data_IF_303151990476
#
_entry.id   IF_303151990476
#
_cell.length_a   1.000
_cell.length_b   1.000
_cell.length_c   1.000
_cell.angle_alpha   90.00
_cell.angle_beta   90.00
_cell.angle_gamma   90.00
#
_symmetry.space_group_name_H-M   'P 1'
#
loop_
_entity.id
_entity.type
_entity.pdbx_description
1 polymer ?
#
# COMPACT_ATOMS: atom_id res chain seq x y z
N UNK A 1 23.69 -13.68 12.20
CA UNK A 1 25.11 -13.81 11.11
C UNK A 1 24.90 -14.66 10.19
N UNK A 2 24.60 -15.50 10.42
CA UNK A 2 23.70 -16.66 9.48
C UNK A 2 22.74 -15.58 8.18
N UNK A 3 21.89 -15.17 8.79
CA UNK A 3 20.85 -13.96 7.59
C UNK A 3 21.67 -13.12 6.97
N UNK A 4 22.45 -12.38 7.52
CA UNK A 4 23.45 -11.51 7.07
C UNK A 4 24.36 -12.44 5.54
N UNK A 5 25.03 -13.15 5.99
CA UNK A 5 25.48 -13.96 4.83
C UNK A 5 24.60 -14.20 3.66
N UNK A 6 23.33 -14.95 3.84
CA UNK A 6 22.00 -15.00 3.20
C UNK A 6 21.65 -13.73 2.43
N UNK A 7 21.59 -12.59 3.18
CA UNK A 7 21.07 -11.61 2.82
C UNK A 7 22.19 -11.03 1.71
N UNK A 8 23.27 -10.86 2.43
CA UNK A 8 24.26 -10.59 1.27
C UNK A 8 24.14 -11.39 -0.08
N UNK A 9 24.11 -12.64 -0.29
CA UNK A 9 24.66 -13.69 -0.94
C UNK A 9 23.54 -13.46 -2.19
N UNK A 10 22.35 -13.28 -1.15
CA UNK A 10 20.72 -12.95 -2.42
C UNK A 10 20.92 -11.58 -3.01
N UNK A 11 21.59 -10.57 -2.02
CA UNK A 11 22.26 -9.41 -2.90
C UNK A 11 23.45 -9.13 -3.60
N UNK A 12 24.03 -9.78 -3.37
CA UNK A 12 25.17 -9.74 -4.65
C UNK A 12 24.38 -10.75 -5.85
N UNK A 13 23.45 -12.16 -5.39
CA UNK A 13 22.82 -12.84 -6.70
C UNK A 13 21.76 -11.98 -7.32
N UNK A 14 21.53 -11.03 -7.02
CA UNK A 14 20.30 -9.57 -7.37
C UNK A 14 21.56 -8.75 -8.21
N UNK A 15 22.47 -8.13 -7.86
CA UNK A 15 23.24 -7.66 -8.43
C UNK A 15 24.04 -8.08 -9.43
N UNK A 16 24.50 -9.11 -9.49
CA UNK A 16 24.85 -9.84 -10.34
C UNK A 16 24.06 -10.52 -11.34
N UNK A 17 22.83 -10.98 -11.22
CA UNK A 17 21.92 -11.42 -11.98
C UNK A 17 21.29 -10.15 -13.01
N UNK A 18 21.53 -8.84 -12.68
CA UNK A 18 21.03 -7.84 -13.22
C UNK A 18 22.13 -7.25 -13.92
N UNK A 19 23.49 -7.46 -13.43
CA UNK A 19 24.65 -7.13 -14.59
C UNK A 19 24.83 -7.83 -16.00
N UNK A 20 24.52 -9.53 -15.54
CA UNK A 20 24.13 -10.39 -16.55
C UNK A 20 23.19 -10.17 -16.90
N UNK A 21 22.59 -9.32 -16.94
CA UNK A 21 21.15 -9.07 -18.33
C UNK A 21 21.92 -8.26 -19.54
N UNK A 22 22.97 -7.22 -19.35
CA UNK A 22 23.00 -6.72 -19.63
C UNK A 22 25.01 -6.63 -20.61
N UNK A 23 25.83 -7.72 -19.94
CA UNK A 23 26.75 -8.26 -20.51
C UNK A 23 27.01 -9.60 -20.57
N UNK A 24 27.35 -10.18 -21.55
CA UNK A 24 27.76 -11.43 -21.74
C UNK A 24 28.96 -11.89 -21.40
N UNK A 25 29.61 -11.79 -19.63
CA UNK A 25 30.65 -12.43 -19.29
C UNK A 25 30.40 -13.68 -19.01
N UNK A 26 31.12 -14.59 -19.42
CA UNK A 26 31.07 -16.37 -18.65
C UNK A 26 31.55 -16.83 -17.83
N UNK A 27 32.82 -16.45 -17.37
CA UNK A 27 33.36 -16.50 -15.97
C UNK A 27 32.48 -16.07 -14.35
N UNK A 28 31.68 -14.77 -14.75
CA UNK A 28 30.81 -14.17 -13.96
C UNK A 28 29.47 -15.13 -13.45
N UNK A 29 29.06 -16.20 -14.65
CA UNK A 29 28.00 -16.90 -15.39
C UNK A 29 28.11 -18.12 -14.26
N UNK A 30 29.04 -18.41 -14.17
CA UNK A 30 29.72 -20.11 -13.73
C UNK A 30 30.00 -19.67 -11.78
N UNK A 31 30.13 -18.40 -11.91
CA UNK A 31 30.79 -18.17 -10.31
C UNK A 31 29.06 -17.88 -9.81
N UNK A 32 28.05 -17.28 -10.44
CA UNK A 32 26.66 -17.18 -10.36
C UNK A 32 25.96 -18.67 -10.30
N UNK A 33 26.00 -19.85 -11.05
CA UNK A 33 25.44 -20.78 -11.22
C UNK A 33 26.41 -21.71 -9.36
N UNK A 34 27.39 -21.42 -9.27
CA UNK A 34 27.79 -22.19 -8.11
C UNK A 34 27.25 -21.84 -6.64
N UNK A 35 26.64 -20.40 -6.70
CA UNK A 35 26.35 -19.27 -5.53
C UNK A 35 25.00 -19.49 -5.56
N UNK A 36 23.93 -19.86 -7.13
CA UNK A 36 22.65 -20.61 -6.93
C UNK A 36 22.54 -21.45 -6.73
N UNK A 37 23.35 -22.75 -6.62
CA UNK A 37 23.37 -23.60 -6.61
C UNK A 37 23.74 -24.09 -4.83
N UNK A 38 24.38 -23.13 -4.10
CA UNK A 38 24.84 -22.99 -2.74
C UNK A 38 23.64 -22.61 -2.08
N UNK A 39 23.03 -21.77 -2.68
CA UNK A 39 21.79 -21.11 -2.02
C UNK A 39 20.29 -22.38 -2.15
N UNK A 40 20.20 -22.73 -3.60
CA UNK A 40 19.22 -23.54 -3.69
C UNK A 40 19.18 -24.95 -3.98
N UNK A 41 20.39 -25.74 -3.50
CA UNK A 41 20.90 -27.36 -3.12
C UNK A 41 19.89 -27.45 -1.80
N UNK A 42 18.66 -26.83 -1.55
CA UNK A 42 17.49 -27.13 -1.20
C UNK A 42 16.52 -27.46 -2.72
N UNK A 43 16.83 -27.46 -3.92
CA UNK A 43 15.87 -28.04 -5.38
C UNK A 43 15.25 -26.69 -5.75
N UNK A 44 15.75 -26.35 -6.86
CA UNK A 44 15.19 -26.09 -7.96
C UNK A 44 15.71 -25.52 -9.36
N UNK A 45 15.64 -26.23 -10.62
CA UNK A 45 16.31 -25.87 -12.10
C UNK A 45 15.85 -24.52 -12.45
N UNK A 46 16.88 -23.47 -13.26
CA UNK A 46 16.39 -22.77 -13.84
C UNK A 46 15.08 -22.45 -14.87
N UNK A 47 14.43 -21.98 -14.63
CA UNK A 47 12.84 -22.08 -15.87
C UNK A 47 13.50 -21.05 -16.74
N UNK A 48 12.91 -21.48 -17.85
CA UNK A 48 13.03 -20.76 -19.05
C UNK A 48 12.11 -19.37 -18.94
N UNK A 49 12.79 -18.33 -19.73
CA UNK A 49 12.39 -16.90 -20.72
C UNK A 49 11.24 -16.81 -20.18
N UNK A 50 10.26 -17.68 -19.85
CA UNK A 50 8.57 -16.87 -19.86
C UNK A 50 7.95 -16.98 -18.61
N UNK A 51 6.81 -16.48 -18.26
CA UNK A 51 6.04 -15.74 -16.84
C UNK A 51 6.72 -16.07 -15.49
N UNK A 52 6.88 -17.35 -15.49
CA UNK A 52 7.55 -17.81 -14.76
C UNK A 52 8.80 -17.28 -13.81
N UNK A 53 9.67 -16.82 -14.89
CA UNK A 53 11.20 -16.15 -14.14
C UNK A 53 10.56 -14.68 -14.08
N UNK A 54 9.72 -14.42 -14.24
CA UNK A 54 9.38 -12.61 -13.68
C UNK A 54 8.68 -12.97 -11.92
N UNK A 55 7.56 -13.87 -12.29
CA UNK A 55 6.86 -15.12 -10.67
C UNK A 55 8.39 -14.70 -10.04
N UNK A 56 9.27 -15.89 -10.41
CA UNK A 56 10.27 -15.85 -9.13
C UNK A 56 11.49 -14.79 -8.95
N UNK A 57 11.46 -14.15 -9.84
CA UNK A 57 11.96 -12.58 -9.63
C UNK A 57 11.35 -11.62 -8.65
N UNK A 58 9.87 -11.55 -8.79
CA UNK A 58 9.18 -10.85 -7.83
C UNK A 58 9.32 -11.42 -6.59
N UNK A 59 9.20 -12.84 -6.34
CA UNK A 59 9.88 -13.62 -5.45
C UNK A 59 10.73 -13.21 -4.39
N UNK A 60 11.84 -13.42 -5.03
CA UNK A 60 13.29 -12.99 -4.56
C UNK A 60 13.45 -12.08 -4.25
N UNK A 61 12.53 -11.01 -5.19
CA UNK A 61 12.43 -9.48 -4.75
C UNK A 61 11.41 -9.07 -3.37
N UNK A 62 10.75 -9.54 -3.20
CA UNK A 62 9.82 -9.80 -1.99
C UNK A 62 10.68 -10.07 -0.95
N UNK A 63 10.98 -11.40 -1.14
CA UNK A 63 11.70 -12.49 -0.30
C UNK A 63 12.64 -11.66 0.14
N UNK A 64 13.80 -10.52 -0.47
CA UNK A 64 14.94 -10.20 -0.23
C UNK A 64 13.84 -8.62 0.26
N UNK A 65 13.63 -7.89 0.39
CA UNK A 65 12.36 -6.65 0.71
C UNK A 65 12.42 -7.20 1.95
N UNK A 66 11.59 -8.67 2.44
CA UNK A 66 11.57 -8.78 3.74
C UNK A 66 12.83 -9.39 4.74
N UNK A 67 13.74 -10.18 4.03
CA UNK A 67 14.97 -10.01 4.54
C UNK A 67 15.43 -8.74 5.25
N UNK A 68 16.18 -7.94 3.97
CA UNK A 68 16.64 -6.76 4.51
C UNK A 68 15.54 -5.73 5.65
N UNK A 69 13.97 -5.90 5.91
CA UNK A 69 13.32 -4.79 6.74
C UNK A 69 13.29 -5.96 7.94
N UNK A 70 13.89 -6.99 8.38
CA UNK A 70 14.35 -7.36 9.19
C UNK A 70 15.21 -7.22 10.22
N UNK A 71 16.70 -6.89 9.59
CA UNK A 71 17.58 -6.37 9.82
C UNK A 71 17.23 -4.97 10.77
N UNK A 72 18.43 -4.54 11.57
CA UNK A 72 18.37 -3.31 12.10
C UNK A 72 18.96 -2.03 10.79
N UNK A 73 18.85 -1.05 11.25
CA UNK A 73 18.66 -0.06 10.47
C UNK A 73 20.32 0.23 9.96
N UNK A 74 21.38 -0.40 11.29
CA UNK A 74 22.96 0.34 11.02
C UNK A 74 23.01 -0.84 10.10
N UNK A 75 22.88 -2.30 10.09
CA UNK A 75 23.16 -3.26 9.92
C UNK A 75 22.62 -3.44 8.35
N UNK A 76 21.56 -2.88 7.65
CA UNK A 76 21.42 -2.23 6.44
C UNK A 76 22.10 -1.26 5.70
N UNK A 77 22.30 0.22 6.62
CA UNK A 77 23.49 0.95 6.12
C UNK A 77 24.40 0.26 6.08
N UNK A 78 24.91 -0.56 7.24
CA UNK A 78 26.59 -1.21 6.15
C UNK A 78 26.55 -1.91 5.11
N UNK A 79 25.20 -2.85 4.78
CA UNK A 79 25.06 -3.55 4.01
C UNK A 79 25.48 -2.83 2.34
N UNK A 80 24.34 -1.65 2.69
CA UNK A 80 24.02 -0.16 1.52
C UNK A 80 25.44 0.30 1.30
N UNK A 81 26.30 0.65 2.09
CA UNK A 81 27.71 0.94 1.87
C UNK A 81 28.74 0.28 1.25
N UNK A 82 28.79 -1.09 2.01
CA UNK A 82 30.20 -2.26 1.92
C UNK A 82 29.80 -2.60 0.51
N UNK A 83 28.66 -2.54 0.00
CA UNK A 83 28.22 -3.70 -1.40
C UNK A 83 27.96 -2.60 -2.37
N UNK A 84 28.15 -1.34 -2.48
CA UNK A 84 27.89 -0.30 -3.33
C UNK A 84 26.43 0.24 -3.48
N UNK A 85 25.27 -0.47 -3.00
CA UNK A 85 24.42 -1.47 -3.66
C UNK A 85 23.34 0.32 -3.52
N UNK A 86 23.43 1.04 -3.18
CA UNK A 86 22.51 2.32 -2.84
C UNK A 86 22.99 2.93 -4.27
N UNK A 87 24.04 3.07 -4.40
CA UNK A 87 24.67 4.11 -5.38
C UNK A 87 24.18 3.18 -7.26
N UNK A 88 24.19 1.57 -6.77
CA UNK A 88 24.22 0.91 -8.07
C UNK A 88 22.40 0.93 -8.31
N UNK A 89 21.88 0.44 -6.83
CA UNK A 89 20.51 0.68 -7.57
C UNK A 89 20.09 2.53 -7.78
N UNK A 90 20.48 3.35 -7.39
CA UNK A 90 19.84 4.42 -7.72
C UNK A 90 20.63 5.35 -9.35
N UNK A 91 21.66 4.25 -9.86
CA UNK A 91 21.78 4.43 -11.16
C UNK A 91 20.77 3.69 -12.19
N UNK A 92 20.51 2.33 -11.41
CA UNK A 92 19.24 1.85 -11.94
C UNK A 92 18.10 2.47 -12.13
N UNK A 93 17.71 3.10 -11.21
CA UNK A 93 16.47 3.90 -10.80
C UNK A 93 15.91 5.33 -11.54
N UNK A 94 17.91 5.78 -11.94
CA UNK A 94 17.49 6.89 -12.88
C UNK A 94 17.59 6.18 -14.18
N UNK A 95 18.51 5.31 -14.62
CA UNK A 95 18.45 5.53 -16.33
C UNK A 95 17.67 3.77 -16.98
N UNK A 96 16.91 3.32 -15.83
CA UNK A 96 15.87 2.50 -16.49
C UNK A 96 14.67 3.00 -16.85
N UNK A 97 13.88 2.25 -17.12
CA UNK A 97 12.11 2.91 -17.08
C UNK A 97 11.08 1.17 -16.96
N UNK A 98 10.10 1.61 -16.35
CA UNK A 98 8.85 0.80 -16.67
C UNK A 98 9.31 -0.41 -15.03
N UNK A 99 8.86 -1.50 -15.16
CA UNK A 99 9.73 -2.82 -14.01
C UNK A 99 10.52 -2.40 -13.30
N UNK A 100 12.21 -2.64 -14.21
CA UNK A 100 13.13 -2.78 -13.92
C UNK A 100 13.19 -1.21 -12.92
N UNK A 101 12.78 -0.07 -13.17
CA UNK A 101 13.03 1.25 -12.51
C UNK A 101 12.36 0.66 -10.99
N UNK A 102 11.17 0.19 -11.11
CA UNK A 102 9.96 -0.49 -10.33
C UNK A 102 10.93 -0.69 -9.08
N UNK A 103 11.69 -2.44 -9.10
CA UNK A 103 12.14 -3.19 -9.08
C UNK A 103 13.63 -2.69 -8.09
N UNK A 104 14.13 -1.66 -8.86
CA UNK A 104 15.24 -0.87 -8.18
C UNK A 104 14.82 -0.12 -7.51
N UNK A 105 13.78 0.43 -6.88
CA UNK A 105 12.95 1.67 -6.01
C UNK A 105 12.32 0.63 -5.22
N UNK A 106 11.81 -0.09 -5.57
CA UNK A 106 11.59 -1.46 -4.43
C UNK A 106 12.16 -1.71 -3.14
N UNK A 107 14.03 -2.01 -3.77
CA UNK A 107 14.99 -2.42 -2.60
C UNK A 107 15.57 -0.88 -2.41
N UNK A 108 15.13 0.21 -3.11
CA UNK A 108 15.94 1.38 -2.12
C UNK A 108 15.09 1.37 -1.27
N UNK A 109 13.88 1.40 -1.07
CA UNK A 109 12.84 1.74 0.10
C UNK A 109 13.00 0.96 1.01
N UNK A 110 13.79 -0.17 1.66
CA UNK A 110 14.05 -0.98 2.31
C UNK A 110 15.50 -0.16 3.20
N UNK A 111 15.99 0.22 2.47
CA UNK A 111 17.77 0.44 2.31
C UNK A 111 17.75 2.01 3.18
N UNK A 112 18.26 2.87 4.58
CA UNK A 112 18.50 3.69 4.91
C UNK A 112 19.73 4.86 3.52
N UNK A 113 18.72 5.82 3.54
CA UNK A 113 19.45 6.62 2.10
C UNK A 113 20.28 7.70 2.63
N UNK A 114 21.12 8.28 2.43
CA UNK A 114 22.07 9.53 2.97
C UNK A 114 21.25 10.64 2.30
N UNK A 115 21.56 11.98 2.20
CA UNK A 115 20.49 13.34 1.77
C UNK A 115 20.97 13.36 0.18
N UNK A 116 21.90 12.80 -0.09
CA UNK A 116 22.74 13.18 -1.55
C UNK A 116 21.78 12.04 -2.23
N UNK A 117 21.65 10.41 -2.14
CA UNK A 117 20.95 9.82 -2.68
C UNK A 117 19.34 10.13 -2.92
N UNK A 118 19.04 10.82 -1.67
CA UNK A 118 17.65 10.87 -1.75
C UNK A 118 17.41 12.43 -2.75
N UNK A 119 18.10 13.50 -2.57
CA UNK A 119 18.17 14.40 -3.53
C UNK A 119 18.22 14.36 -4.89
N UNK A 120 19.23 12.88 -4.97
CA UNK A 120 18.75 12.57 -6.86
C UNK A 120 17.64 11.55 -7.20
N UNK A 121 17.20 10.91 -5.89
CA UNK A 121 16.23 10.18 -6.17
C UNK A 121 14.73 11.18 -6.25
N UNK A 122 14.75 12.41 -5.71
CA UNK A 122 13.63 12.93 -5.65
C UNK A 122 13.67 13.66 -7.23
N UNK A 123 14.80 14.21 -7.96
CA UNK A 123 14.50 14.18 -9.50
C UNK A 123 14.26 12.96 -10.34
N UNK A 124 13.91 11.53 -9.75
CA UNK A 124 13.76 10.64 -10.73
C UNK A 124 12.02 10.52 -10.47
N UNK A 125 11.33 10.53 -11.84
CA UNK A 125 10.01 10.52 -11.76
C UNK A 125 9.66 9.55 -12.54
N UNK A 126 9.29 8.52 -11.99
CA UNK A 126 8.84 7.21 -13.05
C UNK A 126 7.41 6.89 -13.29
N UNK A 127 7.33 6.36 -14.40
CA UNK A 127 6.49 6.18 -15.04
C UNK A 127 5.41 5.48 -14.89
N UNK A 128 5.77 4.58 -14.10
CA UNK A 128 5.02 3.40 -13.26
C UNK A 128 4.34 3.28 -12.02
N UNK A 129 2.80 3.13 -11.97
CA UNK A 129 2.62 3.27 -10.64
C UNK A 129 2.95 2.90 -9.48
N UNK A 130 3.69 1.60 -9.70
CA UNK A 130 4.90 1.39 -8.37
C UNK A 130 5.73 1.83 -8.11
N UNK A 131 6.48 2.50 -8.98
CA UNK A 131 7.98 2.84 -9.01
C UNK A 131 7.53 4.12 -8.86
N UNK A 132 6.67 4.83 -8.67
CA UNK A 132 5.83 6.22 -8.00
C UNK A 132 5.61 5.75 -6.60
N UNK A 133 5.01 4.63 -6.25
CA UNK A 133 4.81 3.94 -4.82
C UNK A 133 5.88 3.98 -3.85
N UNK A 134 6.89 3.31 -4.46
CA UNK A 134 8.19 3.02 -4.14
C UNK A 134 9.20 4.20 -3.57
N UNK A 135 9.32 5.11 -5.00
CA UNK A 135 9.63 6.21 -4.58
C UNK A 135 8.97 7.51 -3.36
N UNK A 136 7.91 7.35 -3.74
CA UNK A 136 7.00 8.13 -2.31
C UNK A 136 7.39 7.65 -1.27
N UNK A 137 7.20 6.23 -1.15
CA UNK A 137 7.61 5.47 -0.09
C UNK A 137 9.14 6.15 0.99
N UNK A 138 10.14 5.58 0.01
CA UNK A 138 11.41 6.26 0.23
C UNK A 138 11.19 8.04 0.53
N UNK A 139 10.66 8.51 0.39
CA UNK A 139 10.99 10.22 0.73
C UNK A 139 10.01 10.59 1.88
N UNK A 140 9.43 9.64 1.97
CA UNK A 140 7.66 9.65 3.53
C UNK A 140 9.09 9.23 4.17
N UNK A 141 9.88 8.00 4.53
CA UNK A 141 10.78 7.27 5.24
C UNK A 141 11.58 7.96 5.64
N UNK A 142 12.12 9.22 4.65
CA UNK A 142 13.60 9.78 4.65
C UNK A 142 13.10 10.90 5.39
N UNK A 143 11.48 11.42 5.18
CA UNK A 143 10.86 13.12 6.07
C UNK A 143 9.42 12.80 6.45
N UNK A 144 9.42 11.87 6.97
CA UNK A 144 8.01 12.06 7.90
C UNK A 144 7.56 13.28 7.93
N UNK A 145 7.87 14.03 8.76
CA UNK A 145 7.08 15.52 8.98
C UNK A 145 6.52 16.20 7.46
N UNK A 146 7.01 15.70 6.04
CA UNK A 146 6.51 15.99 4.95
C UNK A 146 5.66 15.37 4.48
N UNK A 147 5.33 14.39 4.94
CA UNK A 147 4.45 13.33 4.51
C UNK A 147 3.20 13.84 3.35
N UNK A 148 2.44 15.09 4.25
CA UNK A 148 1.53 15.83 3.50
C UNK A 148 1.96 15.95 2.05
N UNK A 149 2.73 16.70 1.91
CA UNK A 149 3.42 17.03 0.97
C UNK A 149 4.08 16.71 0.06
N UNK A 150 4.50 15.70 0.41
CA UNK A 150 5.16 14.49 -0.30
C UNK A 150 4.03 13.92 -1.14
N UNK A 151 2.77 12.79 -0.58
CA UNK A 151 1.60 12.53 -1.13
C UNK A 151 1.06 13.42 -2.15
N UNK A 152 0.61 14.32 -1.77
CA UNK A 152 0.15 15.60 -2.83
C UNK A 152 0.83 16.05 -4.14
N UNK A 153 2.20 16.29 -3.73
CA UNK A 153 2.98 16.42 -5.08
C UNK A 153 3.51 15.06 -5.76
N UNK A 154 3.61 13.73 -5.12
CA UNK A 154 3.80 12.57 -6.10
C UNK A 154 2.34 11.99 -5.89
N UNK A 155 1.37 11.89 -5.64
CA UNK A 155 0.00 11.46 -5.55
C UNK A 155 -0.48 11.38 -6.91
N UNK A 156 -0.12 12.22 -7.72
CA UNK A 156 -1.02 12.29 -9.30
C UNK A 156 -1.21 11.31 -9.94
N UNK A 157 -0.81 9.69 -9.96
CA UNK A 157 -1.09 8.51 -10.47
C UNK A 157 -1.32 7.46 -9.57
N UNK A 158 -1.42 7.96 -8.43
CA UNK A 158 -1.99 6.68 -7.51
C UNK A 158 -3.29 6.30 -7.06
N UNK A 159 -3.66 5.51 -8.02
CA UNK A 159 -4.89 4.76 -7.68
C UNK A 159 -5.23 4.28 -6.73
N UNK A 160 -6.43 4.29 -6.47
CA UNK A 160 -7.25 3.52 -4.70
C UNK A 160 -6.48 2.24 -4.68
N UNK A 161 -6.00 1.68 -5.88
CA UNK A 161 -5.41 0.30 -5.25
C UNK A 161 -3.90 0.17 -4.44
N UNK A 162 -3.53 1.63 -4.55
CA UNK A 162 -2.01 1.67 -4.41
C UNK A 162 -2.02 1.89 -2.83
N UNK A 163 -2.90 2.86 -2.30
CA UNK A 163 -3.42 3.19 -1.19
C UNK A 163 -2.85 2.11 0.01
N UNK A 164 -3.75 1.29 -0.12
CA UNK A 164 -3.44 -0.10 0.89
C UNK A 164 -2.11 -0.50 0.81
N UNK A 165 -1.17 -0.45 -0.27
CA UNK A 165 0.19 -1.23 -0.31
C UNK A 165 1.07 0.19 0.39
N UNK A 166 0.67 1.02 0.17
CA UNK A 166 1.55 2.21 0.74
C UNK A 166 1.73 2.25 2.45
N UNK A 167 0.37 2.06 2.42
CA UNK A 167 0.08 2.41 4.24
C UNK A 167 0.61 0.98 4.92
N UNK A 168 0.50 -0.13 4.18
CA UNK A 168 1.00 -1.26 4.65
C UNK A 168 2.66 -1.27 4.45
N UNK A 169 2.73 -0.68 3.61
CA UNK A 169 4.84 -0.43 3.49
C UNK A 169 5.31 0.71 4.82
N UNK A 170 4.53 1.62 4.87
CA UNK A 170 4.83 2.60 5.94
C UNK A 170 4.94 2.30 7.59
N UNK A 171 3.82 0.73 7.64
CA UNK A 171 3.26 0.28 8.96
C UNK A 171 5.20 -0.20 9.23
N UNK A 172 5.81 -1.18 7.86
CA UNK A 172 6.49 -1.89 8.18
C UNK A 172 7.88 -1.49 8.42
N UNK A 173 7.81 0.02 8.37
CA UNK A 173 8.78 1.04 8.43
C UNK A 173 8.89 1.78 9.88
N UNK A 174 7.62 1.51 10.37
CA UNK A 174 7.22 1.92 11.87
C UNK A 174 6.97 3.57 11.29
N UNK A 175 6.83 4.13 10.41
CA UNK A 175 5.79 5.43 9.98
C UNK A 175 5.36 5.69 10.62
N UNK A 176 5.19 6.79 11.38
CA UNK A 176 3.75 7.37 12.03
C UNK A 176 3.12 8.35 11.38
N UNK A 177 2.04 8.62 10.84
CA UNK A 177 1.39 9.29 9.89
C UNK A 177 0.73 10.29 10.78
N UNK A 178 0.27 11.66 10.53
CA UNK A 178 -0.12 12.89 10.64
C UNK A 178 -1.95 12.87 10.13
N UNK A 179 -2.62 11.84 10.57
CA UNK A 179 -3.79 11.36 10.50
C UNK A 179 -4.87 13.04 10.72
N UNK A 180 -4.67 13.62 10.93
CA UNK A 180 -5.35 14.84 10.86
C UNK A 180 -5.06 16.11 9.84
N UNK A 181 -3.80 16.36 9.92
CA UNK A 181 -3.09 16.65 9.16
C UNK A 181 -3.24 16.02 7.23
N UNK A 182 -3.30 15.18 7.27
CA UNK A 182 -3.98 14.10 5.82
C UNK A 182 -5.33 14.60 5.60
N UNK A 183 -5.88 14.53 6.62
CA UNK A 183 -7.56 14.30 6.40
C UNK A 183 -7.67 15.83 6.16
N UNK A 184 -7.35 17.40 6.90
CA UNK A 184 -7.60 18.53 6.92
C UNK A 184 -6.86 19.28 5.60
N UNK A 185 -6.56 18.48 4.76
CA UNK A 185 -5.94 19.09 3.16
C UNK A 185 -7.07 18.85 2.54
N UNK A 186 -8.19 17.81 2.11
CA UNK A 186 -9.04 17.49 1.26
C UNK A 186 -9.34 17.67 -0.06
N UNK A 187 -7.52 17.33 -0.26
CA UNK A 187 -7.20 16.49 -1.14
C UNK A 187 -7.53 14.85 -1.40
N UNK A 188 -7.50 14.21 -2.42
CA UNK A 188 -8.34 13.32 -2.68
C UNK A 188 -7.06 11.99 -2.24
N UNK A 189 -6.05 11.92 -2.59
CA UNK A 189 -4.90 11.35 -1.93
C UNK A 189 -4.62 11.16 -0.41
N UNK A 190 -4.41 12.44 0.08
CA UNK A 190 -3.58 12.28 1.56
C UNK A 190 -5.49 11.70 2.58
N UNK A 191 -6.27 12.13 1.71
CA UNK A 191 -7.56 12.17 2.73
C UNK A 191 -7.63 10.18 2.61
N UNK A 192 -7.74 9.81 1.41
CA UNK A 192 -7.51 8.18 1.32
C UNK A 192 -6.55 7.30 2.22
N UNK A 193 -5.20 8.36 2.23
CA UNK A 193 -4.43 7.29 2.85
C UNK A 193 -4.85 7.69 4.45
N UNK A 194 -5.04 8.43 4.78
CA UNK A 194 -5.70 8.75 6.44
C UNK A 194 -6.88 8.05 6.65
N UNK A 195 -7.70 8.01 5.64
CA UNK A 195 -8.84 7.51 6.08
C UNK A 195 -8.47 5.61 6.16
N UNK A 196 -7.97 5.33 5.39
CA UNK A 196 -7.33 3.83 5.13
C UNK A 196 -6.40 3.69 6.77
N UNK A 197 -5.44 4.53 7.31
CA UNK A 197 -4.79 3.82 8.13
C UNK A 197 -5.63 4.17 9.79
N UNK A 198 -6.59 5.12 9.83
CA UNK A 198 -7.79 5.01 10.62
C UNK A 198 -9.08 3.75 10.90
N UNK A 199 -8.99 3.35 9.11
CA UNK A 199 -10.10 1.77 9.60
C UNK A 199 -9.03 0.50 9.84
N UNK A 200 -7.47 1.03 9.62
CA UNK A 200 -6.66 -0.39 9.36
C UNK A 200 -6.35 -0.69 11.04
N UNK A 201 -6.03 0.35 11.69
CA UNK A 201 -5.81 0.78 13.19
C UNK A 201 -6.98 0.90 14.49
N UNK A 202 -8.24 1.26 13.78
CA UNK A 202 -9.82 0.80 14.65
C UNK A 202 -9.50 2.08 15.22
N UNK A 203 -8.48 3.55 14.72
CA UNK A 203 -8.19 4.68 15.70
C UNK A 203 -9.84 5.70 15.82
N UNK A 204 -10.34 5.17 16.70
CA UNK A 204 -11.53 5.43 16.97
C UNK A 204 -11.79 7.42 17.51
N UNK A 205 -10.19 7.78 17.77
CA UNK A 205 -10.52 9.12 18.57
C UNK A 205 -10.71 9.76 17.05
N UNK A 206 -10.42 9.32 16.11
CA UNK A 206 -10.90 10.34 14.42
C UNK A 206 -12.04 10.47 13.98
N UNK A 207 -13.38 10.07 14.79
CA UNK A 207 -14.24 9.23 14.25
C UNK A 207 -15.12 10.91 13.60
N UNK A 208 -14.58 12.40 14.44
CA UNK A 208 -15.41 13.10 13.83
C UNK A 208 -14.54 13.68 12.70
N UNK A 209 -13.34 13.96 12.10
CA UNK A 209 -12.75 14.26 11.18
C UNK A 209 -13.24 13.36 10.02
N UNK A 210 -13.29 11.95 10.61
CA UNK A 210 -13.83 10.95 9.21
C UNK A 210 -15.15 11.49 9.18
N UNK A 211 -16.21 12.47 10.18
CA UNK A 211 -17.58 12.61 9.67
C UNK A 211 -17.43 13.82 8.47
N UNK A 212 -16.38 14.71 8.86
CA UNK A 212 -16.29 15.44 7.66
C UNK A 212 -15.90 15.26 6.57
N UNK A 213 -15.32 14.30 6.67
CA UNK A 213 -14.42 13.26 5.09
C UNK A 213 -15.96 13.31 4.38
N UNK A 214 -17.15 13.03 4.90
CA UNK A 214 -18.42 12.39 4.05
C UNK A 214 -19.23 13.67 3.03
N UNK A 215 -18.35 14.90 3.62
CA UNK A 215 -18.99 16.19 3.04
C UNK A 215 -17.68 16.63 1.67
N UNK A 216 -16.89 16.00 1.35
CA UNK A 216 -15.86 15.45 0.39
C UNK A 216 -16.52 15.47 -1.00
N UNK A 217 -15.89 16.59 -1.93
CA UNK A 217 -16.13 16.66 -3.03
C UNK A 217 -16.20 15.11 -4.01
N UNK A 218 -15.09 14.65 -3.69
CA UNK A 218 -14.25 13.26 -3.92
C UNK A 218 -15.57 12.31 -3.27
N UNK A 219 -16.08 11.59 -4.47
CA UNK A 219 -16.35 10.74 -4.32
C UNK A 219 -16.21 9.20 -3.81
N UNK A 220 -14.48 9.14 -4.10
CA UNK A 220 -13.87 8.19 -3.19
C UNK A 220 -13.78 8.27 -2.21
N UNK A 221 -13.40 9.84 -1.71
CA UNK A 221 -13.16 10.35 0.14
C UNK A 221 -14.33 9.57 0.82
N UNK A 222 -15.65 10.04 0.60
CA UNK A 222 -16.84 9.78 0.83
C UNK A 222 -17.06 8.28 0.90
N UNK A 223 -16.95 7.23 0.12
CA UNK A 223 -17.17 6.22 0.56
C UNK A 223 -15.55 5.62 0.91
N UNK A 224 -14.91 5.84 1.07
CA UNK A 224 -13.69 5.68 1.91
C UNK A 224 -14.12 5.61 3.31
N UNK A 225 -14.89 7.20 4.14
CA UNK A 225 -15.15 7.57 4.90
C UNK A 225 -16.26 6.58 5.27
N UNK A 226 -17.14 6.18 5.06
CA UNK A 226 -18.64 5.54 5.19
C UNK A 226 -17.68 3.96 5.22
N UNK A 227 -17.16 3.61 4.83
CA UNK A 227 -15.86 2.34 5.11
C UNK A 227 -15.46 2.03 6.07
N UNK A 228 -15.05 3.45 6.50
CA UNK A 228 -14.00 3.89 7.79
C UNK A 228 -15.16 3.91 9.23
N UNK A 229 -16.14 4.64 9.26
CA UNK A 229 -17.25 4.93 9.81
C UNK A 229 -17.74 3.38 10.54
N UNK A 230 -18.23 2.44 9.26
CA UNK A 230 -18.63 0.83 9.40
C UNK A 230 -17.61 -0.09 10.20
N UNK A 231 -16.33 0.22 9.92
CA UNK A 231 -15.31 -0.73 11.02
C UNK A 231 -14.97 -0.26 12.03
N UNK A 232 -14.82 1.17 12.24
CA UNK A 232 -15.12 1.79 13.74
C UNK A 232 -16.39 1.52 14.29
N UNK A 233 -18.03 0.97 13.62
CA UNK A 233 -18.33 0.61 14.57
C UNK A 233 -19.38 1.95 14.76
N UNK A 234 -19.57 2.93 14.68
CA UNK A 234 -20.07 4.22 14.50
C UNK A 234 -21.68 3.90 14.29
N UNK A 235 -22.36 4.51 15.14
CA UNK A 235 -24.10 4.56 15.07
C UNK A 235 -24.35 5.23 13.59
N UNK A 236 -25.31 4.70 13.07
CA UNK A 236 -25.92 5.06 11.80
C UNK A 236 -26.64 6.59 12.62
N UNK A 237 -26.08 7.42 12.37
CA UNK A 237 -26.82 9.00 12.79
C UNK A 237 -27.49 9.48 11.80
N UNK A 238 -28.35 10.55 12.08
CA UNK A 238 -28.57 12.04 11.11
C UNK A 238 -27.70 12.23 9.91
N UNK A 239 -26.51 12.50 10.40
CA UNK A 239 -25.36 13.17 9.52
C UNK A 239 -25.09 11.84 8.29
N UNK A 240 -24.56 10.38 9.01
CA UNK A 240 -24.64 9.46 8.12
C UNK A 240 -25.87 9.42 7.15
N UNK A 241 -26.71 9.53 7.33
CA UNK A 241 -28.39 9.65 6.14
C UNK A 241 -28.62 10.91 5.76
N UNK A 242 -28.34 11.74 6.01
CA UNK A 242 -27.85 12.86 5.16
C UNK A 242 -27.03 13.06 4.02
N UNK A 243 -25.94 12.49 4.58
CA UNK A 243 -24.35 12.63 3.37
C UNK A 243 -24.99 11.03 2.64
N UNK A 244 -25.20 9.68 2.86
CA UNK A 244 -25.92 9.29 1.89
C UNK A 244 -27.10 9.89 1.05
N UNK A 245 -27.78 10.53 1.49
CA UNK A 245 -29.17 11.16 0.60
C UNK A 245 -28.63 11.50 -0.84
N UNK A 246 -27.43 12.07 -0.53
CA UNK A 246 -27.26 13.10 -1.56
C UNK A 246 -26.14 12.15 -2.73
N UNK A 247 -26.16 10.94 -2.30
CA UNK A 247 -25.52 9.87 -2.98
C UNK A 247 -26.68 9.34 -4.14
N UNK A 248 -26.11 8.69 -5.29
CA UNK A 248 -26.81 8.40 -6.58
C UNK A 248 -27.66 6.61 -6.12
N UNK A 249 -28.44 6.39 -6.87
CA UNK A 249 -28.82 5.33 -6.08
C UNK A 249 -28.01 3.97 -6.26
N UNK A 250 -26.89 4.14 -6.90
CA UNK A 250 -26.02 2.96 -7.29
C UNK A 250 -25.25 2.99 -5.81
N UNK A 251 -24.50 4.10 -5.29
CA UNK A 251 -23.92 4.53 -4.45
C UNK A 251 -24.32 4.03 -3.03
N UNK A 252 -25.66 4.26 -3.09
CA UNK A 252 -26.19 4.12 -1.77
C UNK A 252 -26.91 2.60 -1.42
N UNK A 253 -26.81 1.69 -2.72
CA UNK A 253 -26.37 0.31 -2.30
C UNK A 253 -25.42 -0.26 -1.76
N UNK A 254 -24.22 1.01 -2.41
CA UNK A 254 -22.95 0.02 -2.29
C UNK A 254 -22.58 0.11 -0.60
N UNK A 255 -23.19 1.65 -0.47
CA UNK A 255 -23.20 1.89 0.96
C UNK A 255 -24.09 0.84 1.91
N UNK A 256 -25.19 0.41 1.86
CA UNK A 256 -25.79 -0.33 2.60
C UNK A 256 -24.44 -2.33 2.49
N UNK A 257 -24.20 -2.24 1.06
CA UNK A 257 -23.47 -3.77 1.32
C UNK A 257 -22.18 -3.21 2.27
N UNK A 258 -21.99 -2.22 2.49
CA UNK A 258 -20.38 -1.94 3.31
C UNK A 258 -20.85 -2.12 4.65
N UNK A 259 -21.81 -1.45 5.39
CA UNK A 259 -22.48 -1.93 6.58
C UNK A 259 -22.99 -3.09 7.16
N UNK A 260 -23.52 -3.80 5.80
CA UNK A 260 -23.66 -5.56 5.89
C UNK A 260 -22.54 -6.46 6.09
N UNK A 261 -21.73 -5.98 5.21
CA UNK A 261 -19.84 -6.80 5.53
C UNK A 261 -19.31 -6.62 6.66
N UNK A 262 -19.53 -5.55 7.35
CA UNK A 262 -19.23 -5.02 8.93
C UNK A 262 -20.03 -5.40 9.70
N UNK A 263 -21.51 -6.27 9.25
CA UNK A 263 -21.84 -6.85 10.52
C UNK A 263 -23.28 -5.86 11.09
N UNK A 264 -23.20 -5.23 10.52
CA UNK A 264 -24.62 -4.25 10.93
C UNK A 264 -26.03 -5.10 10.40
N UNK A 265 -26.36 -4.58 11.91
CA UNK A 265 -28.14 -5.64 11.74
C UNK A 265 -29.56 -4.52 11.13
N UNK A 266 -30.37 -5.70 10.23
CA UNK A 266 -31.15 -5.09 9.88
C UNK A 266 -31.95 -3.38 10.88
N UNK A 267 -32.02 -3.46 12.16
CA UNK A 267 -32.56 -2.54 12.78
C UNK A 267 -31.33 -0.96 12.73
N UNK A 268 -30.26 -1.65 13.04
CA UNK A 268 -29.15 -0.66 13.04
C UNK A 268 -29.23 0.23 11.48
N UNK A 269 -29.70 -0.92 10.55
CA UNK A 269 -29.40 0.30 9.22
C UNK A 269 -31.13 0.80 8.73
N UNK A 270 -32.24 0.47 9.60
CA UNK A 270 -33.71 1.13 9.51
C UNK A 270 -33.47 2.84 9.07
N UNK A 271 -32.25 3.49 9.79
CA UNK A 271 -32.26 4.67 9.73
C UNK A 271 -32.34 4.93 7.85
N UNK A 272 -31.54 4.27 7.10
CA UNK A 272 -31.14 4.43 6.15
C UNK A 272 -31.99 3.76 5.17
N UNK A 273 -32.73 2.83 5.36
CA UNK A 273 -33.65 2.05 4.99
C UNK A 273 -35.01 3.14 4.60
N UNK A 274 -35.39 3.69 5.84
CA UNK A 274 -36.66 4.39 5.82
C UNK A 274 -36.30 5.96 5.39
N UNK A 275 -35.11 6.70 5.08
CA UNK A 275 -34.69 7.30 3.70
C UNK A 275 -35.19 7.23 2.53
N UNK A 276 -34.85 5.55 2.17
CA UNK A 276 -35.43 5.46 0.50
C UNK A 276 -36.55 5.19 0.68
N UNK A 277 -37.06 4.52 1.63
CA UNK A 277 -38.31 4.40 1.46
C UNK A 277 -39.42 5.51 0.86
N UNK A 278 -39.27 6.59 1.93
CA UNK A 278 -39.65 8.21 1.20
C UNK A 278 -39.40 8.39 -0.29
N UNK A 279 -38.79 7.62 -0.77
CA UNK A 279 -38.34 8.08 -2.48
C UNK A 279 -38.84 7.13 -3.09
N UNK A 280 -39.48 6.13 -2.43
CA UNK A 280 -40.01 4.99 -3.47
C UNK A 280 -38.99 4.51 -4.19
N UNK A 281 -37.91 3.81 -3.91
CA UNK A 281 -36.87 3.43 -4.07
C UNK A 281 -37.05 1.86 -4.52
N UNK A 282 -36.36 0.86 -4.53
CA UNK A 282 -36.57 -0.69 -4.45
C UNK A 282 -35.01 -1.02 -3.64
N UNK A 283 -34.69 -0.17 -3.04
CA UNK A 283 -33.33 -0.63 -2.42
C UNK A 283 -33.97 -1.17 -0.53
N UNK A 284 -35.21 -1.02 -0.25
CA UNK A 284 -35.91 -1.09 0.90
C UNK A 284 -36.07 -2.65 1.33
N UNK A 285 -36.03 -3.46 -0.35
CA UNK A 285 -36.39 -4.84 -0.31
C UNK A 285 -34.74 -5.41 -0.09
N UNK A 286 -34.20 -4.84 -0.74
CA UNK A 286 -32.45 -5.64 -0.97
C UNK A 286 -32.50 -5.49 0.46
N UNK A 287 -32.53 -4.50 1.79
CA UNK A 287 -31.16 -4.68 2.42
C UNK A 287 -32.51 -5.97 3.85
N UNK A 288 -33.28 -6.29 3.72
CA UNK A 288 -34.73 -6.55 4.09
C UNK A 288 -34.17 -8.43 3.49
N UNK A 289 -34.48 -8.56 2.70
CA UNK A 289 -34.22 -9.84 1.97
C UNK A 289 -32.78 -10.39 2.30
N UNK A 290 -31.48 -9.33 2.56
CA UNK A 290 -30.36 -10.21 1.87
C UNK A 290 -29.89 -10.07 4.15
N UNK A 291 -30.81 -9.56 5.15
CA UNK A 291 -30.38 -9.55 6.54
C UNK A 291 -30.96 -10.72 6.90
N UNK A 292 -32.55 -11.44 6.11
CA UNK A 292 -32.80 -12.48 6.39
C UNK A 292 -32.27 -14.01 6.11
N UNK A 293 -31.57 -13.83 4.73
CA UNK A 293 -30.37 -14.55 4.09
C UNK A 293 -28.70 -15.09 5.08
N UNK A 294 -28.71 -13.94 6.25
CA UNK A 294 -27.31 -14.23 6.91
C UNK A 294 -27.14 -14.07 8.25
N UNK A 295 -28.36 -14.62 8.85
CA UNK A 295 -28.75 -14.88 10.02
C UNK A 295 -27.77 -16.36 10.99
N UNK A 296 -26.50 -16.05 10.59
CA UNK A 296 -25.64 -16.89 11.27
C UNK A 296 -24.24 -16.01 10.82
N UNK A 297 -23.69 -15.80 12.57
CA UNK A 297 -22.39 -15.18 12.53
C UNK A 297 -22.50 -13.46 13.01
N UNK A 298 -22.42 -13.16 14.24
CA UNK A 298 -21.59 -11.86 14.62
C UNK A 298 -22.34 -10.83 14.47
N UNK A 299 -23.38 -10.08 15.14
CA UNK A 299 -23.93 -8.76 14.66
C UNK A 299 -23.14 -8.12 15.85
N UNK A 300 -23.02 -6.70 15.09
CA UNK A 300 -22.51 -5.65 15.71
C UNK A 300 -24.03 -5.18 16.21
N UNK A 301 -24.95 -5.22 17.77
CA UNK A 301 -25.78 -4.46 17.95
C UNK A 301 -25.43 -3.13 18.66
N UNK A 302 -25.22 -2.25 18.13
CA UNK A 302 -25.04 -0.94 18.93
C UNK A 302 -26.83 0.26 18.50
#
# INVERSE_FOLDING_TARGET
MLHLIEGVALVWLLVLRYKLGREDNAPLRDAMSRLYRYAVDGVLPAPPRTTRRRWLMAEALFSLTRHLSLLSVDERRQLGHRCSLIYHLLKDAEHSDGVAQSEALQLLSVIPLDDKSVERLARTVPAEPMGQLYRMLILIVYSPDRVTEIIDSDGLHLSGYLVPRLVARLEECRVVLPVRSLLATGALLPSLVALRVVARYELGDYWEEVFEALQSPHREVRMAAIKTLAVLGVTIDRRVVEATAAMSVAERREVLRIFLREGYSAMALQPLSDAEASIGSPLAEYAVCRTLSRKRTLVKTL
#
